data_IF_343206488430
#
_entry.id   IF_343206488430
#
_cell.length_a   1.000
_cell.length_b   1.000
_cell.length_c   1.000
_cell.angle_alpha   90.00
_cell.angle_beta   90.00
_cell.angle_gamma   90.00
#
_symmetry.space_group_name_H-M   'P 1'
#
loop_
_entity.id
_entity.type
_entity.pdbx_description
1 polymer ?
#
# COMPACT_ATOMS: atom_id res chain seq x y z
N UNK A 1 21.48 14.81 30.81
CA UNK A 1 21.78 13.79 29.64
C UNK A 1 20.95 12.43 29.40
N UNK A 2 19.96 13.28 28.73
CA UNK A 2 18.72 12.60 28.40
C UNK A 2 19.35 11.72 27.54
N UNK A 3 19.22 10.29 27.36
CA UNK A 3 19.72 9.47 26.05
C UNK A 3 18.63 9.27 24.91
N UNK A 4 19.16 10.26 23.67
CA UNK A 4 18.63 9.58 22.60
C UNK A 4 18.00 8.62 22.79
N UNK A 5 16.47 8.61 22.78
CA UNK A 5 15.74 7.45 22.15
C UNK A 5 16.15 7.04 20.86
N UNK A 6 16.44 5.80 20.35
CA UNK A 6 17.11 4.97 19.55
C UNK A 6 16.05 4.43 19.20
N UNK A 7 15.22 5.16 18.09
CA UNK A 7 13.55 4.67 17.97
C UNK A 7 13.86 3.75 16.60
N UNK A 8 14.08 2.45 16.83
CA UNK A 8 14.37 1.72 16.02
C UNK A 8 13.42 1.72 14.89
N UNK A 9 13.60 1.14 13.83
CA UNK A 9 12.62 0.87 12.94
C UNK A 9 11.20 -0.79 13.14
N UNK A 10 11.02 -0.87 14.30
CA UNK A 10 10.39 -2.49 14.07
C UNK A 10 8.53 -1.56 14.50
N UNK A 11 8.55 0.21 14.46
CA UNK A 11 6.84 0.29 14.41
C UNK A 11 6.35 0.60 13.14
N UNK A 12 7.32 0.48 12.35
CA UNK A 12 6.53 0.41 10.85
C UNK A 12 5.66 -0.74 10.32
N UNK A 13 4.82 -0.22 10.04
CA UNK A 13 3.54 -1.08 9.40
C UNK A 13 3.92 -1.67 8.37
N UNK A 14 2.61 -2.78 7.27
CA UNK A 14 3.25 -3.14 6.31
C UNK A 14 2.79 -2.42 5.03
N UNK A 15 3.10 -2.59 3.92
CA UNK A 15 2.27 -1.52 2.99
C UNK A 15 2.52 -2.64 1.93
N UNK A 16 1.80 -2.69 1.30
CA UNK A 16 1.63 -3.61 -0.27
C UNK A 16 1.41 -2.50 -1.84
N UNK A 17 2.36 -2.26 -2.39
CA UNK A 17 1.66 -1.73 -3.97
C UNK A 17 2.24 -2.60 -5.19
N UNK A 18 1.32 -2.28 -6.57
CA UNK A 18 1.58 -2.91 -7.23
C UNK A 18 0.53 -1.68 -8.58
N UNK A 19 1.81 -1.88 -9.94
CA UNK A 19 1.11 -1.06 -10.59
C UNK A 19 1.93 -1.59 -12.13
N UNK A 20 0.87 -2.45 -12.91
CA UNK A 20 1.97 -2.97 -14.13
C UNK A 20 2.95 -3.61 -14.14
N UNK A 21 3.96 -4.03 -14.19
CA UNK A 21 5.02 -4.49 -13.86
C UNK A 21 5.97 -4.65 -12.59
N UNK A 22 5.38 -3.62 -11.96
CA UNK A 22 6.36 -2.66 -10.92
C UNK A 22 5.27 -3.40 -9.73
N UNK A 23 5.92 -3.12 -8.48
CA UNK A 23 5.75 -3.80 -7.42
C UNK A 23 6.37 -3.26 -6.06
N UNK A 24 5.78 -3.01 -4.99
CA UNK A 24 6.62 -3.07 -3.68
C UNK A 24 6.04 -3.28 -2.29
N UNK A 25 6.95 -3.44 -1.58
CA UNK A 25 6.35 -4.53 -0.50
C UNK A 25 7.13 -3.44 0.94
N UNK A 26 6.57 -3.05 1.60
CA UNK A 26 7.23 -2.30 2.98
C UNK A 26 6.69 -3.34 4.41
N UNK A 27 7.82 -3.50 4.98
CA UNK A 27 7.78 -4.01 6.14
C UNK A 27 8.77 -3.68 7.47
N UNK A 28 8.83 -4.34 8.45
CA UNK A 28 9.60 -3.66 9.76
C UNK A 28 10.60 -4.25 9.33
N UNK A 29 10.96 -5.85 8.69
CA UNK A 29 12.25 -6.83 8.65
C UNK A 29 12.74 -5.91 7.52
N UNK A 30 11.81 -6.19 6.34
CA UNK A 30 12.48 -5.92 5.03
C UNK A 30 11.17 -5.29 4.54
N UNK A 31 11.92 -4.56 3.35
CA UNK A 31 11.13 -3.79 2.31
C UNK A 31 11.77 -4.49 0.86
N UNK A 32 10.72 -4.82 -0.21
CA UNK A 32 11.68 -5.07 -1.72
C UNK A 32 10.02 -5.14 -2.52
N UNK A 33 11.35 -4.63 -3.70
CA UNK A 33 10.09 -4.33 -4.86
C UNK A 33 11.17 -4.12 -5.98
N UNK A 34 10.13 -4.10 -7.03
CA UNK A 34 10.74 -3.67 -8.62
C UNK A 34 9.91 -2.02 -8.73
N UNK A 35 10.66 -1.03 -8.81
CA UNK A 35 10.20 0.33 -9.24
C UNK A 35 11.00 0.63 -10.28
N UNK A 36 10.33 1.63 -11.12
CA UNK A 36 9.96 2.59 -12.51
C UNK A 36 11.18 3.39 -11.90
N UNK A 37 12.61 3.75 -12.42
CA UNK A 37 13.47 4.83 -12.44
C UNK A 37 12.86 6.11 -13.30
N UNK A 38 13.40 7.31 -13.21
CA UNK A 38 12.97 8.10 -14.45
C UNK A 38 13.00 7.96 -16.06
N UNK A 39 13.58 6.91 -16.18
CA UNK A 39 13.60 6.33 -18.02
C UNK A 39 12.60 5.70 -18.33
N UNK A 40 11.40 5.08 -16.86
CA UNK A 40 10.70 3.92 -17.48
C UNK A 40 11.26 2.77 -17.12
N UNK A 41 12.59 2.28 -16.52
CA UNK A 41 13.16 0.85 -16.57
C UNK A 41 13.12 0.11 -14.91
N UNK A 42 12.34 -0.84 -14.86
CA UNK A 42 11.85 -1.26 -13.75
C UNK A 42 13.43 -1.78 -13.15
N UNK A 43 13.83 -1.49 -11.82
CA UNK A 43 14.44 -1.64 -11.00
C UNK A 43 14.36 -2.65 -9.71
N UNK A 44 15.27 -3.46 -9.23
CA UNK A 44 15.28 -3.97 -8.26
C UNK A 44 15.22 -4.26 -7.04
N UNK A 45 14.92 -3.42 -6.23
CA UNK A 45 15.60 -2.38 -4.69
C UNK A 45 14.97 -3.44 -3.63
N UNK A 46 16.01 -4.16 -2.85
CA UNK A 46 16.11 -4.78 -1.47
C UNK A 46 16.49 -4.09 -0.23
N UNK A 47 15.70 -4.05 0.59
CA UNK A 47 16.64 -3.33 2.28
C UNK A 47 16.12 -4.58 3.19
N UNK A 48 17.18 -4.95 3.54
CA UNK A 48 17.29 -5.93 4.75
C UNK A 48 17.34 -5.00 5.89
N UNK A 49 16.17 -4.49 6.94
CA UNK A 49 16.43 -3.58 8.00
C UNK A 49 17.22 -4.23 9.35
N UNK A 50 17.38 -5.45 9.50
CA UNK A 50 17.68 -6.04 10.70
C UNK A 50 19.41 -6.33 10.49
N UNK A 51 20.36 -6.89 9.00
CA UNK A 51 21.69 -6.29 9.00
C UNK A 51 21.73 -5.66 7.53
N UNK A 52 21.32 -4.94 6.68
CA UNK A 52 21.55 -4.02 5.60
C UNK A 52 22.31 -2.90 5.98
N UNK A 53 21.53 -1.87 5.05
CA UNK A 53 21.92 -0.65 4.28
C UNK A 53 21.44 -0.17 5.57
N UNK A 54 21.95 1.15 5.81
CA UNK A 54 21.48 2.22 7.25
C UNK A 54 20.18 2.65 6.37
N UNK A 55 19.10 2.73 6.11
CA UNK A 55 18.29 2.93 4.88
C UNK A 55 16.90 2.13 4.78
N UNK A 56 15.81 2.60 5.39
CA UNK A 56 14.58 1.89 4.88
C UNK A 56 13.78 2.85 3.55
N UNK A 57 13.07 2.25 3.06
CA UNK A 57 12.48 2.66 2.07
C UNK A 57 11.20 2.25 2.30
N UNK A 58 9.93 3.30 2.03
CA UNK A 58 8.59 3.13 2.25
C UNK A 58 8.52 3.32 0.86
N UNK A 59 7.52 2.70 -0.09
CA UNK A 59 6.86 3.34 -1.40
C UNK A 59 5.38 2.69 -1.79
N UNK A 60 4.46 3.77 -2.40
CA UNK A 60 3.49 3.29 -2.41
C UNK A 60 3.55 3.99 -4.42
N UNK A 61 3.33 2.82 -4.86
CA UNK A 61 3.01 2.86 -6.30
C UNK A 61 1.73 3.55 -7.17
N UNK A 62 1.83 4.29 -7.92
CA UNK A 62 1.02 4.81 -8.59
C UNK A 62 0.94 4.68 -9.95
N UNK A 63 0.14 5.61 -10.86
CA UNK A 63 -0.01 5.06 -12.47
C UNK A 63 1.02 5.94 -13.45
N UNK A 64 1.20 6.06 -14.38
CA UNK A 64 2.70 6.67 -14.93
C UNK A 64 3.88 7.24 -14.95
N UNK A 65 4.48 6.16 -13.94
CA UNK A 65 5.57 6.41 -13.24
C UNK A 65 5.66 7.50 -12.04
N UNK A 66 4.97 7.49 -11.63
CA UNK A 66 4.34 8.44 -10.36
C UNK A 66 4.00 6.87 -8.83
N UNK A 67 4.76 7.88 -7.86
CA UNK A 67 4.95 7.12 -6.65
C UNK A 67 4.95 7.76 -5.56
N UNK A 68 4.79 7.64 -4.05
CA UNK A 68 5.17 8.38 -2.89
C UNK A 68 7.09 7.62 -2.92
N UNK A 69 7.39 8.40 -2.20
CA UNK A 69 8.37 7.91 -1.57
C UNK A 69 9.29 8.52 -0.32
N UNK A 70 9.28 7.15 0.44
CA UNK A 70 10.05 8.00 2.09
C UNK A 70 10.86 6.88 1.82
N UNK A 71 12.43 7.86 2.01
CA UNK A 71 13.37 7.50 2.27
C UNK A 71 14.10 7.46 3.85
N UNK A 72 14.63 6.80 4.61
CA UNK A 72 15.20 7.09 6.13
C UNK A 72 16.18 6.48 6.48
N UNK A 73 17.42 7.29 6.45
CA UNK A 73 18.98 7.06 7.27
C UNK A 73 18.42 6.26 8.63
N UNK A 74 19.26 5.60 9.14
CA UNK A 74 19.33 5.24 10.46
C UNK A 74 19.91 5.98 11.16
N UNK A 75 19.42 6.81 12.20
CA UNK A 75 20.22 7.78 12.92
C UNK A 75 20.08 9.33 12.60
N UNK A 76 19.60 9.12 11.40
CA UNK A 76 19.51 10.66 10.65
C UNK A 76 17.99 10.98 10.45
N UNK A 77 17.84 12.38 10.00
CA UNK A 77 16.64 13.05 9.53
C UNK A 77 16.13 12.49 8.60
N UNK A 78 14.91 12.54 8.21
CA UNK A 78 13.79 11.63 6.86
C UNK A 78 14.52 12.89 5.47
N UNK A 79 14.54 12.40 4.85
CA UNK A 79 15.09 12.41 3.50
C UNK A 79 13.78 12.64 2.78
N UNK A 80 13.22 13.81 2.39
CA UNK A 80 12.86 13.93 1.79
C UNK A 80 11.58 13.48 0.43
N UNK A 81 10.06 14.09 0.94
CA UNK A 81 9.26 13.43 -0.30
C UNK A 81 9.52 14.06 -1.64
N UNK A 82 9.81 13.38 -2.73
CA UNK A 82 10.09 14.01 -4.00
C UNK A 82 8.61 14.11 -4.76
N UNK A 83 8.80 15.58 -4.78
CA UNK A 83 7.36 15.92 -5.33
C UNK A 83 6.91 16.21 -7.15
N UNK A 84 8.23 16.04 -7.35
CA UNK A 84 8.15 15.98 -8.67
C UNK A 84 7.22 14.63 -8.88
N UNK A 85 7.28 13.42 -8.57
CA UNK A 85 6.71 12.04 -8.69
C UNK A 85 5.02 11.88 -8.11
N UNK A 86 4.86 12.97 -7.16
CA UNK A 86 3.32 13.24 -7.25
C UNK A 86 2.37 14.98 -7.50
N UNK A 87 3.08 15.11 -9.12
CA UNK A 87 2.84 16.02 -9.90
C UNK A 87 1.04 16.00 -10.13
N UNK A 88 0.59 14.96 -10.55
CA UNK A 88 -0.83 14.85 -10.46
C UNK A 88 -1.36 14.29 -9.00
N UNK A 89 -0.80 14.76 -8.12
CA UNK A 89 -1.67 14.32 -6.55
C UNK A 89 -1.53 15.88 -6.14
N UNK A 90 -1.80 16.93 -6.50
CA UNK A 90 -1.44 18.09 -5.82
C UNK A 90 -2.07 18.50 -4.16
N UNK A 91 -3.02 17.85 -4.01
CA UNK A 91 -3.44 17.92 -2.99
C UNK A 91 -3.45 17.09 -1.82
N UNK A 92 -2.81 15.99 -2.45
CA UNK A 92 -2.02 14.94 -1.52
C UNK A 92 -0.69 15.60 -1.29
N UNK A 93 0.19 16.12 -1.67
CA UNK A 93 0.93 17.08 -1.82
C UNK A 93 0.80 18.01 -0.09
N UNK A 94 0.09 18.75 -0.25
CA UNK A 94 -0.53 19.59 0.38
C UNK A 94 -0.51 19.06 1.77
N UNK A 95 -1.37 18.22 1.79
CA UNK A 95 -1.65 17.29 2.98
C UNK A 95 -0.88 16.09 3.69
N UNK A 96 0.28 16.47 3.32
CA UNK A 96 1.84 15.97 3.90
C UNK A 96 2.75 17.13 4.32
N UNK A 97 2.25 18.06 3.41
CA UNK A 97 3.17 19.31 4.51
C UNK A 97 2.09 19.77 5.23
N UNK A 98 0.98 20.23 5.10
CA UNK A 98 0.26 20.57 6.66
C UNK A 98 -0.06 19.76 7.88
N UNK A 99 0.29 18.14 7.62
CA UNK A 99 0.37 17.39 8.72
C UNK A 99 1.50 16.92 8.71
N UNK A 100 2.25 17.04 8.36
CA UNK A 100 3.59 16.73 8.83
C UNK A 100 3.93 15.33 8.84
N UNK A 101 3.55 14.91 7.59
CA UNK A 101 2.66 13.50 7.52
C UNK A 101 4.43 12.80 6.62
N UNK A 102 5.40 12.21 7.72
CA UNK A 102 6.28 11.73 7.10
C UNK A 102 5.99 10.63 5.87
N UNK A 103 5.01 9.40 6.62
CA UNK A 103 4.63 8.10 6.04
C UNK A 103 3.21 8.26 6.50
N UNK A 104 2.31 7.79 5.52
CA UNK A 104 1.00 7.72 6.56
C UNK A 104 0.28 6.12 6.75
N UNK A 105 -0.30 6.23 7.40
CA UNK A 105 -0.77 4.68 8.27
C UNK A 105 -1.54 4.24 6.59
N UNK A 106 -2.07 4.46 6.31
CA UNK A 106 -2.37 4.15 4.85
C UNK A 106 -2.43 4.90 3.68
N UNK A 107 -2.20 4.82 2.29
CA UNK A 107 -1.81 5.73 1.58
C UNK A 107 -2.25 4.41 0.42
N UNK A 108 -3.33 4.88 -1.05
CA UNK A 108 -3.80 4.22 -2.28
C UNK A 108 -3.29 4.99 -3.45
N UNK A 109 -2.99 4.89 -4.38
CA UNK A 109 -2.92 6.02 -5.20
C UNK A 109 -3.61 5.56 -6.51
N UNK A 110 -4.37 6.29 -6.71
CA UNK A 110 -5.33 5.52 -8.14
C UNK A 110 -5.19 6.00 -9.59
N UNK A 111 -6.53 6.13 -10.18
CA UNK A 111 -5.62 6.58 -11.79
C UNK A 111 -6.08 8.37 -11.69
N UNK A 112 -5.93 9.38 -12.67
CA UNK A 112 -6.03 10.65 -13.08
C UNK A 112 -5.89 10.99 -11.73
N UNK A 113 -5.36 10.97 -10.48
CA UNK A 113 -5.03 11.73 -9.57
C UNK A 113 -5.72 11.39 -8.63
N UNK A 114 -6.35 10.22 -8.45
CA UNK A 114 -7.39 10.27 -7.56
C UNK A 114 -6.56 9.00 -6.24
N UNK A 115 -6.75 9.64 -5.25
CA UNK A 115 -6.04 9.12 -4.13
C UNK A 115 -6.75 8.67 -2.55
N UNK A 116 -6.60 7.74 -1.91
CA UNK A 116 -7.12 8.40 -0.46
C UNK A 116 -5.74 7.78 0.44
N UNK A 117 -5.33 9.09 1.62
CA UNK A 117 -4.83 9.09 2.66
C UNK A 117 -4.88 9.09 4.07
N UNK A 118 -4.71 8.53 4.61
CA UNK A 118 -5.32 8.60 6.11
C UNK A 118 -3.63 8.54 7.25
N UNK A 119 -3.58 9.50 7.91
CA UNK A 119 -2.28 9.62 8.59
C UNK A 119 -2.31 9.30 10.45
N UNK A 120 -1.15 8.95 10.39
CA UNK A 120 -1.41 7.88 11.86
C UNK A 120 -1.94 8.85 13.25
N UNK A 121 -2.21 10.27 13.33
CA UNK A 121 -2.67 10.83 13.85
C UNK A 121 -4.29 10.89 13.50
N UNK A 122 -4.78 10.31 12.51
CA UNK A 122 -6.56 10.15 12.58
C UNK A 122 -6.59 11.19 11.10
N UNK A 123 -6.07 11.99 11.07
CA UNK A 123 -6.23 12.90 10.10
C UNK A 123 -6.57 12.31 8.57
N UNK A 124 -7.35 12.34 7.52
CA UNK A 124 -7.63 11.65 6.73
C UNK A 124 -7.94 12.90 5.23
N UNK A 125 -7.51 12.76 4.29
CA UNK A 125 -8.36 13.49 3.13
C UNK A 125 -8.14 12.66 1.71
N UNK A 126 -8.84 12.83 0.95
CA UNK A 126 -9.16 12.09 -0.39
C UNK A 126 -9.68 13.03 -1.56
N UNK A 127 -9.17 12.38 -2.83
CA UNK A 127 -10.27 13.01 -4.13
C UNK A 127 -10.34 11.31 -4.72
N UNK A 128 -11.72 11.14 -4.61
CA UNK A 128 -12.07 10.15 -5.63
C UNK A 128 -12.95 10.08 -6.80
N UNK A 129 -12.96 8.85 -7.27
CA UNK A 129 -13.96 8.97 -8.56
C UNK A 129 -15.13 9.33 -8.03
N UNK A 130 -16.08 10.20 -8.79
CA UNK A 130 -17.10 10.50 -8.18
C UNK A 130 -18.06 9.29 -7.86
N UNK A 131 -17.68 8.52 -8.90
CA UNK A 131 -19.05 7.26 -8.59
C UNK A 131 -18.52 6.33 -6.93
N UNK A 132 -17.36 6.18 -6.72
CA UNK A 132 -16.52 5.68 -5.71
C UNK A 132 -16.78 6.74 -4.38
N UNK A 133 -16.57 8.14 -4.59
CA UNK A 133 -17.38 9.03 -3.51
C UNK A 133 -18.49 8.83 -3.35
N UNK A 134 -19.60 8.78 -4.24
CA UNK A 134 -21.19 8.85 -4.09
C UNK A 134 -21.35 7.53 -3.32
N UNK A 135 -20.54 5.90 -3.19
CA UNK A 135 -20.84 4.98 -2.37
C UNK A 135 -20.48 5.05 -1.26
N UNK A 136 -19.21 5.92 -1.06
CA UNK A 136 -18.63 5.36 0.19
C UNK A 136 -19.21 6.66 1.45
N UNK A 137 -19.60 7.99 0.30
CA UNK A 137 -20.58 9.42 1.13
C UNK A 137 -21.19 9.90 0.96
N UNK A 138 -22.11 9.34 0.21
CA UNK A 138 -23.10 9.75 -0.27
C UNK A 138 -24.72 8.78 -0.16
N UNK A 139 -25.20 9.52 1.45
CA UNK A 139 -26.27 8.71 2.08
C UNK A 139 -25.71 8.87 3.42
N UNK A 140 -27.05 9.11 4.71
CA UNK A 140 -27.31 9.03 5.95
C UNK A 140 -26.31 8.55 7.03
N UNK A 141 -25.50 9.00 7.32
CA UNK A 141 -24.46 8.68 8.52
C UNK A 141 -24.06 6.88 8.31
N UNK A 142 -23.12 6.02 7.73
CA UNK A 142 -22.90 5.29 7.81
C UNK A 142 -22.43 5.39 8.96
N UNK A 143 -23.43 3.67 9.87
CA UNK A 143 -22.73 3.38 11.04
C UNK A 143 -21.67 3.43 11.89
N UNK A 144 -20.60 2.87 11.18
CA UNK A 144 -19.26 2.94 11.60
C UNK A 144 -18.95 3.90 10.48
N UNK A 145 -17.72 4.70 10.66
CA UNK A 145 -16.72 5.15 9.60
C UNK A 145 -15.39 4.64 8.56
N UNK A 146 -14.97 4.94 7.78
CA UNK A 146 -14.12 4.16 6.33
C UNK A 146 -12.84 4.08 7.39
N UNK A 147 -12.40 3.12 7.45
CA UNK A 147 -11.15 3.12 7.72
C UNK A 147 -9.63 3.11 6.84
N UNK A 148 -10.20 2.57 5.95
CA UNK A 148 -9.26 2.13 4.57
C UNK A 148 -10.01 2.50 3.26
N UNK A 149 -9.46 2.35 2.20
CA UNK A 149 -9.40 2.47 0.72
C UNK A 149 -8.84 2.16 -0.07
N UNK A 150 -8.35 1.20 -0.75
CA UNK A 150 -8.11 0.50 -1.63
C UNK A 150 -8.10 0.39 -3.37
N UNK A 151 -7.81 1.11 -3.88
CA UNK A 151 -8.18 1.56 -4.83
C UNK A 151 -7.33 0.71 -6.36
N UNK A 152 -8.17 0.30 -7.28
CA UNK A 152 -7.73 -0.24 -8.38
C UNK A 152 -8.05 -0.05 -9.55
N UNK A 153 -8.04 -0.71 -10.74
CA UNK A 153 -8.06 -0.52 -11.75
C UNK A 153 -9.48 -0.13 -12.44
N UNK A 154 -9.90 0.60 -13.39
CA UNK A 154 -11.07 0.69 -13.79
C UNK A 154 -12.29 1.16 -12.91
N UNK A 155 -12.14 2.09 -12.08
CA UNK A 155 -12.53 2.49 -11.09
C UNK A 155 -12.60 1.66 -9.86
N UNK A 156 -12.48 0.12 -9.92
CA UNK A 156 -12.29 -1.08 -8.77
C UNK A 156 -12.03 0.08 -7.45
N UNK A 157 -12.73 -0.35 -6.35
CA UNK A 157 -12.18 -0.11 -5.15
C UNK A 157 -12.53 -1.35 -3.85
N UNK A 158 -12.00 -1.62 -2.98
CA UNK A 158 -12.35 -1.91 -1.88
C UNK A 158 -12.34 -0.71 -0.48
N UNK A 159 -13.45 -0.70 0.58
CA UNK A 159 -13.14 0.18 1.52
C UNK A 159 -13.60 -1.23 2.56
N UNK A 160 -12.71 -0.84 3.95
CA UNK A 160 -12.71 -1.07 4.97
C UNK A 160 -14.06 0.26 6.15
N UNK A 161 -14.78 -0.80 6.47
CA UNK A 161 -15.17 0.04 7.80
C UNK A 161 -14.68 -0.34 9.45
N UNK A 162 -14.43 0.26 10.14
CA UNK A 162 -13.93 0.82 11.52
C UNK A 162 -14.64 -0.91 12.25
N UNK A 163 -15.61 -1.35 11.74
CA UNK A 163 -16.60 -2.57 12.29
C UNK A 163 -16.36 -3.83 11.55
N UNK A 164 -14.95 -4.01 10.07
CA UNK A 164 -14.69 -4.53 9.83
C UNK A 164 -15.77 -5.03 8.54
N UNK A 165 -16.93 -4.61 8.43
CA UNK A 165 -17.41 -4.42 7.39
C UNK A 165 -16.51 -4.01 5.98
N UNK A 166 -16.64 -4.54 4.89
CA UNK A 166 -16.67 -3.88 3.64
C UNK A 166 -17.76 -3.65 2.60
N UNK A 167 -17.14 -2.44 1.96
CA UNK A 167 -17.51 -2.10 0.38
C UNK A 167 -16.87 -2.52 -0.73
N UNK A 168 -17.34 -3.57 -1.55
CA UNK A 168 -16.45 -3.71 -2.50
C UNK A 168 -17.11 -3.71 -3.93
N UNK A 169 -16.62 -2.90 -4.86
CA UNK A 169 -16.71 -2.60 -5.93
C UNK A 169 -15.69 -3.34 -7.15
N UNK A 170 -15.19 -4.27 -7.61
CA UNK A 170 -14.58 -4.68 -8.54
C UNK A 170 -14.69 -4.68 -10.06
N UNK A 171 -15.82 -4.46 -10.19
CA UNK A 171 -16.43 -4.27 -12.21
C UNK A 171 -15.84 -5.28 -13.17
N UNK A 172 -15.37 -6.55 -12.76
CA UNK A 172 -14.86 -7.54 -12.99
C UNK A 172 -13.51 -7.40 -13.29
N UNK A 173 -12.41 -6.98 -12.41
CA UNK A 173 -11.55 -6.94 -12.20
C UNK A 173 -11.16 -8.11 -11.16
N UNK A 174 -9.81 -8.24 -10.98
CA UNK A 174 -9.25 -8.93 -9.67
C UNK A 174 -9.84 -10.43 -9.65
N UNK A 175 -9.85 -10.97 -10.59
CA UNK A 175 -10.30 -12.85 -10.64
C UNK A 175 -9.73 -13.46 -9.18
N UNK A 176 -11.30 -13.51 -8.28
CA UNK A 176 -11.24 -14.36 -7.17
C UNK A 176 -11.16 -13.55 -6.10
N UNK A 177 -10.77 -12.43 -5.93
CA UNK A 177 -10.96 -10.88 -4.61
C UNK A 177 -12.33 -11.24 -4.26
N UNK A 178 -12.82 -11.19 -4.72
CA UNK A 178 -14.80 -11.08 -3.83
C UNK A 178 -14.67 -12.43 -3.30
N UNK A 179 -13.98 -13.24 -2.96
CA UNK A 179 -14.17 -14.82 -2.56
C UNK A 179 -12.68 -14.41 -1.07
N UNK A 180 -11.77 -13.95 -1.76
CA UNK A 180 -11.03 -13.81 -0.77
C UNK A 180 -11.40 -13.08 0.27
N UNK A 181 -12.13 -11.50 -0.02
CA UNK A 181 -12.81 -11.12 0.95
C UNK A 181 -14.07 -11.60 2.08
N UNK A 182 -14.70 -11.94 1.22
CA UNK A 182 -15.40 -12.94 2.43
C UNK A 182 -14.93 -13.70 3.93
N UNK A 183 -13.65 -13.55 3.86
CA UNK A 183 -12.87 -13.77 5.25
C UNK A 183 -13.56 -12.75 6.17
N UNK A 184 -14.01 -13.21 7.81
CA UNK A 184 -14.65 -12.29 8.73
C UNK A 184 -13.00 -11.43 9.26
N UNK A 185 -12.01 -11.66 8.73
CA UNK A 185 -11.05 -10.63 10.03
C UNK A 185 -10.37 -9.44 8.80
N UNK A 186 -10.12 -8.47 9.76
CA UNK A 186 -10.16 -7.27 9.01
C UNK A 186 -8.71 -6.93 7.48
N UNK A 187 -8.75 -6.73 7.08
CA UNK A 187 -7.60 -6.24 6.18
C UNK A 187 -6.73 -4.98 6.71
N UNK A 188 -5.26 -5.55 6.71
CA UNK A 188 -4.42 -4.49 7.06
C UNK A 188 -3.89 -3.53 6.02
N UNK A 189 -3.55 -4.45 5.04
CA UNK A 189 -3.51 -3.54 3.85
C UNK A 189 -3.40 -4.43 2.85
N UNK A 190 -3.65 -3.48 1.74
CA UNK A 190 -3.93 -4.56 0.31
C UNK A 190 -3.32 -4.03 -0.88
N UNK A 191 -2.85 -4.63 -2.27
CA UNK A 191 -2.74 -3.80 -2.85
C UNK A 191 -3.33 -4.35 -3.71
N UNK A 192 -4.13 -3.71 -5.23
CA UNK A 192 -4.97 -4.02 -7.04
C UNK A 192 -4.04 -3.67 -7.56
N UNK A 193 -3.65 -3.90 -8.38
CA UNK A 193 -2.60 -3.87 -9.66
C UNK A 193 -3.32 -2.78 -10.49
N UNK A 194 -3.16 -1.91 -10.40
CA UNK A 194 -3.37 -0.11 -10.72
C UNK A 194 -4.16 -0.27 -12.83
N UNK A 195 -3.20 -0.99 -13.13
CA UNK A 195 -2.79 -1.31 -14.70
C UNK A 195 -3.39 -2.39 -15.57
N UNK A 196 -3.74 -3.90 -14.50
CA UNK A 196 -4.02 -4.48 -16.00
C UNK A 196 -5.45 -5.24 -14.68
N UNK A 197 -5.82 -4.86 -13.60
CA UNK A 197 -6.65 -5.39 -13.02
C UNK A 197 -6.74 -7.08 -12.63
N UNK A 198 -5.72 -7.37 -12.62
CA UNK A 198 -5.49 -8.91 -12.46
C UNK A 198 -5.03 -9.03 -11.05
N UNK A 199 -3.88 -8.69 -11.01
CA UNK A 199 -3.11 -9.24 -9.40
C UNK A 199 -3.58 -8.54 -7.83
N UNK A 200 -3.48 -8.96 -7.43
CA UNK A 200 -3.87 -8.57 -5.70
C UNK A 200 -3.19 -9.53 -4.80
N UNK A 201 -2.85 -8.47 -3.88
CA UNK A 201 -2.42 -8.84 -2.33
C UNK A 201 -2.88 -8.38 -1.08
N UNK A 202 -3.42 -9.55 -0.12
CA UNK A 202 -4.24 -8.39 0.90
C UNK A 202 -3.54 -8.80 2.21
N UNK A 203 -2.55 -8.24 2.88
CA UNK A 203 -2.55 -8.99 4.27
C UNK A 203 -3.69 -8.69 5.41
N UNK A 204 -4.10 -9.73 5.99
CA UNK A 204 -5.12 -9.77 7.08
C UNK A 204 -4.61 -9.85 8.27
N UNK A 205 -5.36 -9.10 9.15
CA UNK A 205 -5.11 -8.40 10.99
C UNK A 205 -4.30 -9.89 11.56
N UNK A 206 -4.55 -10.97 11.00
CA UNK A 206 -3.95 -12.57 11.81
C UNK A 206 -2.91 -12.35 11.20
N UNK A 207 -2.25 -12.04 10.31
CA UNK A 207 -0.68 -12.30 10.27
C UNK A 207 -0.86 -12.91 8.82
N UNK A 208 -2.15 -13.37 8.38
CA UNK A 208 -2.02 -13.87 7.22
C UNK A 208 -2.08 -13.38 5.32
N UNK A 209 -1.04 -13.89 4.88
CA UNK A 209 -1.07 -12.85 3.47
C UNK A 209 -1.69 -13.90 2.15
N UNK A 210 -2.82 -13.24 1.70
CA UNK A 210 -3.52 -14.14 0.64
C UNK A 210 -3.06 -13.09 -0.84
N UNK A 211 -2.86 -13.78 -2.33
CA UNK A 211 -2.57 -13.09 -3.40
C UNK A 211 -3.18 -13.83 -4.45
N UNK A 212 -3.56 -13.22 -5.78
CA UNK A 212 -3.67 -14.19 -6.66
C UNK A 212 -2.72 -15.13 -7.23
N UNK A 213 -3.06 -15.88 -7.58
CA UNK A 213 -2.50 -17.68 -7.41
C UNK A 213 -1.26 -17.83 -8.74
N UNK A 214 -1.52 -16.63 -9.91
CA UNK A 214 -0.75 -16.53 -10.71
C UNK A 214 0.43 -15.70 -10.50
N UNK A 215 0.28 -14.54 -9.95
CA UNK A 215 1.45 -13.49 -8.97
C UNK A 215 2.02 -14.34 -8.48
N UNK A 216 1.89 -15.83 -7.99
CA UNK A 216 3.11 -16.50 -7.22
C UNK A 216 4.08 -16.93 -8.15
N UNK A 217 3.76 -17.15 -9.53
CA UNK A 217 4.70 -17.46 -11.16
C UNK A 217 5.83 -16.52 -11.55
N UNK A 218 5.16 -15.16 -10.80
CA UNK A 218 6.24 -13.75 -11.67
C UNK A 218 7.15 -13.30 -10.47
N UNK A 219 7.64 -11.96 -11.08
CA UNK A 219 8.95 -11.64 -9.67
C UNK A 219 8.16 -11.34 -8.28
N UNK A 220 6.97 -10.59 -8.96
CA UNK A 220 6.09 -10.01 -7.83
C UNK A 220 5.86 -11.20 -6.68
N UNK A 221 5.21 -12.21 -6.65
CA UNK A 221 5.09 -12.90 -5.99
C UNK A 221 6.40 -14.15 -5.24
N UNK A 222 7.44 -13.84 -6.45
CA UNK A 222 8.70 -14.47 -5.57
C UNK A 222 9.32 -13.43 -4.65
N UNK A 223 8.99 -12.10 -4.80
CA UNK A 223 9.29 -11.24 -4.02
C UNK A 223 8.42 -11.48 -2.75
N UNK A 224 7.21 -11.34 -2.75
CA UNK A 224 5.94 -11.67 -1.70
C UNK A 224 6.72 -12.20 -0.73
N UNK A 225 7.07 -14.07 -1.62
CA UNK A 225 7.05 -14.78 -0.69
C UNK A 225 8.70 -14.65 0.34
N UNK A 226 9.77 -13.80 -0.03
CA UNK A 226 10.80 -13.45 0.63
C UNK A 226 10.64 -12.26 1.63
N UNK A 227 9.68 -11.34 1.48
CA UNK A 227 8.74 -10.56 2.14
C UNK A 227 7.75 -10.91 3.61
N UNK A 228 7.31 -12.18 3.14
CA UNK A 228 6.72 -12.50 4.11
C UNK A 228 7.76 -13.43 5.02
N UNK A 229 8.49 -14.56 4.57
CA UNK A 229 9.64 -14.89 5.08
C UNK A 229 10.35 -14.31 6.32
N UNK A 230 10.19 -12.98 5.98
CA UNK A 230 11.73 -11.83 5.98
C UNK A 230 10.62 -11.20 7.31
N UNK A 231 9.53 -11.07 7.71
CA UNK A 231 8.62 -10.10 8.58
C UNK A 231 7.54 -11.21 9.28
N UNK A 232 8.21 -12.38 9.08
CA UNK A 232 6.97 -13.35 9.96
C UNK A 232 6.12 -13.55 9.73
N UNK A 233 5.33 -13.22 8.13
CA UNK A 233 3.88 -13.24 7.84
C UNK A 233 3.36 -14.74 7.18
N UNK A 234 2.65 -15.44 7.66
CA UNK A 234 1.94 -16.71 7.04
C UNK A 234 1.39 -16.35 5.02
N UNK A 235 2.18 -16.60 4.39
CA UNK A 235 1.27 -16.96 2.91
C UNK A 235 0.62 -17.89 2.46
N UNK A 236 -0.66 -17.34 3.13
CA UNK A 236 -1.68 -18.49 2.29
C UNK A 236 -1.93 -19.03 0.67
N UNK A 237 -2.15 -19.79 0.50
CA UNK A 237 -2.10 -20.01 -1.26
C UNK A 237 -1.02 -21.23 -1.96
N UNK A 238 -0.39 -21.92 -1.18
CA UNK A 238 0.85 -22.77 -1.79
C UNK A 238 -0.48 -23.96 -1.99
N UNK A 239 -1.37 -23.76 -2.70
CA UNK A 239 -1.85 -25.14 -3.70
C UNK A 239 -0.68 -25.53 -4.48
N UNK A 240 -0.40 -26.80 -3.91
CA UNK A 240 0.57 -27.97 -4.81
C UNK A 240 -0.54 -28.38 -5.81
N UNK A 241 -0.36 -27.80 -7.27
CA UNK A 241 -0.71 -28.80 -8.28
C UNK A 241 0.42 -28.97 -9.48
#
# INVERSE_FOLDING_TARGET
>A
MSGLQEDQYPNEGVTLSLCGDCFFYSGPAMSCGSVEDTIGIPHPQEFDHGTGNNITNYVVLGPRSHYFRCTRPRGGDVAAISNSDLEDYEGLVEFLDEHDVERPELLSLGVNGHYFIRAENGEEKWDLPASVARTLFAGSASASPITGVWLGSCDAFVAQRKDGSRIVELHGQYPGLETTLLRTSCVLTMAMNLQDGMDYAVLWADDTMQCESGMLRMESGTALRRFCNANGVALEGVGNT
#
